data_IF_731027478433
#
_entry.id   IF_731027478433
#
_cell.length_a   1.000
_cell.length_b   1.000
_cell.length_c   1.000
_cell.angle_alpha   90.00
_cell.angle_beta   90.00
_cell.angle_gamma   90.00
#
_symmetry.space_group_name_H-M   'P 1'
#
loop_
_entity.id
_entity.type
_entity.pdbx_description
1 polymer ?
#
# COMPACT_ATOMS: atom_id res chain seq x y z
N UNK A 1 19.25 -1.11 13.71
CA UNK A 1 18.93 -1.62 12.40
C UNK A 1 17.89 -0.43 11.71
N UNK A 2 18.22 -0.25 10.73
CA UNK A 2 17.07 0.80 10.10
C UNK A 2 16.46 -0.03 9.72
N UNK A 3 14.90 -0.09 9.84
CA UNK A 3 14.15 -1.14 9.08
C UNK A 3 14.16 -0.89 7.36
N UNK A 4 13.27 -1.47 7.06
CA UNK A 4 12.82 -1.16 5.47
C UNK A 4 11.68 -1.00 5.49
N UNK A 5 11.73 0.53 4.35
CA UNK A 5 10.44 1.33 3.85
C UNK A 5 9.33 -0.05 3.16
N UNK A 6 8.13 0.17 4.45
CA UNK A 6 6.93 -0.51 3.78
C UNK A 6 5.38 0.38 4.09
N UNK A 7 4.17 -0.26 2.94
CA UNK A 7 3.25 0.80 3.29
C UNK A 7 2.13 -0.84 3.49
N UNK A 8 1.37 -0.18 4.08
CA UNK A 8 -0.19 -0.82 3.98
C UNK A 8 -1.38 0.12 3.72
N UNK A 9 -2.36 -1.26 3.15
CA UNK A 9 -3.53 -0.83 2.51
C UNK A 9 -4.43 -1.82 3.19
N UNK A 10 -5.36 -0.76 3.82
CA UNK A 10 -6.71 -1.55 4.34
C UNK A 10 -8.03 -0.94 4.12
N UNK A 11 -9.11 -1.40 4.24
CA UNK A 11 -10.40 -0.80 4.17
C UNK A 11 -10.72 0.14 4.44
N UNK A 12 -10.06 0.44 5.40
CA UNK A 12 -10.42 2.38 6.35
C UNK A 12 -9.97 3.41 5.65
N UNK A 13 -8.89 3.01 4.63
CA UNK A 13 -8.06 4.22 3.55
C UNK A 13 -9.39 4.46 3.20
N UNK A 14 -8.99 6.34 2.77
CA UNK A 14 -9.86 6.27 1.40
C UNK A 14 -9.29 5.96 -0.32
N UNK A 15 -9.91 6.01 -0.87
CA UNK A 15 -9.42 6.15 -2.34
C UNK A 15 -7.96 6.55 -2.62
N UNK A 16 -7.95 7.76 -2.65
CA UNK A 16 -6.89 8.74 -2.43
C UNK A 16 -5.72 8.12 -1.92
N UNK A 17 -5.63 7.87 -0.56
CA UNK A 17 -4.63 7.20 0.17
C UNK A 17 -4.38 5.48 -0.37
N UNK A 18 -5.48 5.00 -1.40
CA UNK A 18 -5.36 3.64 -1.79
C UNK A 18 -4.26 3.82 -3.07
N UNK A 19 -4.76 5.06 -3.62
CA UNK A 19 -4.03 4.61 -5.25
C UNK A 19 -2.78 5.68 -4.73
N UNK A 20 -2.21 6.17 -3.86
CA UNK A 20 -1.21 6.61 -3.69
C UNK A 20 -0.10 5.84 -3.30
N UNK A 21 -1.10 4.78 -2.12
CA UNK A 21 0.41 3.53 -1.85
C UNK A 21 0.49 2.77 -3.07
N UNK A 22 -0.57 2.66 -3.74
CA UNK A 22 -0.32 1.83 -5.46
C UNK A 22 0.37 2.28 -6.07
N UNK A 23 0.60 3.67 -6.44
CA UNK A 23 1.59 4.21 -7.25
C UNK A 23 2.98 3.95 -6.27
N UNK A 24 3.25 4.65 -5.16
CA UNK A 24 4.70 4.65 -4.75
C UNK A 24 5.15 2.55 -4.75
N UNK A 25 4.24 1.97 -4.12
CA UNK A 25 4.63 0.18 -4.26
C UNK A 25 4.88 -0.03 -6.08
N UNK A 26 4.34 0.62 -6.87
CA UNK A 26 4.34 0.26 -8.28
C UNK A 26 5.83 0.51 -8.73
N UNK A 27 5.87 2.17 -8.33
CA UNK A 27 7.06 2.79 -8.56
C UNK A 27 8.63 2.14 -8.10
N UNK A 28 8.36 1.17 -6.90
CA UNK A 28 9.53 0.87 -6.24
C UNK A 28 9.66 1.42 -5.00
N UNK A 29 9.71 2.65 -4.91
CA UNK A 29 10.09 3.61 -3.99
C UNK A 29 9.97 2.98 -2.53
N UNK A 30 8.69 2.31 -2.34
CA UNK A 30 8.43 1.23 -1.39
C UNK A 30 8.23 -0.01 -1.84
N UNK A 31 9.25 -1.12 -1.75
CA UNK A 31 9.25 -2.19 -1.79
C UNK A 31 8.09 -3.33 -1.63
N UNK A 32 7.84 -2.83 -0.05
CA UNK A 32 7.27 -3.88 0.51
C UNK A 32 5.96 -2.84 0.92
N UNK A 33 5.06 -3.79 0.46
CA UNK A 33 3.65 -3.59 0.98
C UNK A 33 2.89 -4.37 1.80
N UNK A 34 2.18 -4.35 2.55
CA UNK A 34 1.32 -5.12 3.58
C UNK A 34 -0.28 -4.79 3.34
N UNK A 35 -1.48 -5.90 2.83
CA UNK A 35 -2.49 -5.55 2.90
C UNK A 35 -3.49 -6.22 3.68
N UNK A 36 -4.82 -6.19 4.04
CA UNK A 36 -5.67 -6.40 4.74
C UNK A 36 -7.15 -6.36 3.92
N UNK A 37 -8.08 -7.12 4.20
CA UNK A 37 -9.02 -7.48 2.94
C UNK A 37 -10.27 -6.29 3.26
N UNK A 38 -10.67 -6.25 1.76
CA UNK A 38 -11.20 -4.89 1.16
C UNK A 38 -10.54 -4.60 0.13
N UNK A 39 -9.04 -4.86 -0.12
CA UNK A 39 -8.46 -4.43 -1.04
C UNK A 39 -8.55 -5.83 -2.38
N UNK A 40 -8.66 -6.88 -1.69
CA UNK A 40 -8.95 -8.14 -2.88
C UNK A 40 -9.79 -7.94 -4.11
N UNK A 41 -10.70 -7.32 -4.01
CA UNK A 41 -12.17 -6.95 -4.43
C UNK A 41 -11.69 -5.39 -5.62
N UNK A 42 -10.92 -5.72 -5.86
CA UNK A 42 -10.59 -4.75 -7.63
C UNK A 42 -9.17 -3.58 -7.22
N UNK A 43 -8.23 -4.25 -6.67
CA UNK A 43 -6.77 -3.50 -6.76
C UNK A 43 -6.39 -3.83 -8.48
#
# INVERSE_FOLDING_TARGET
>A
MDGWPALSIHGDKNQAERDWVLAEFKSGRSPIMTATDVAARGL
#
